data_IF_736623821313
#
_entry.id   IF_736623821313
#
_cell.length_a   1.000
_cell.length_b   1.000
_cell.length_c   1.000
_cell.angle_alpha   90.00
_cell.angle_beta   90.00
_cell.angle_gamma   90.00
#
_symmetry.space_group_name_H-M   'P 1'
#
loop_
_entity.id
_entity.type
_entity.pdbx_description
1 polymer ?
#
# COMPACT_ATOMS: atom_id res chain seq x y z
N UNK A 1 16.88 48.22 -16.67
CA UNK A 1 16.49 48.54 -15.25
C UNK A 1 14.91 46.83 -15.49
N UNK A 2 15.29 45.99 -14.76
CA UNK A 2 13.88 45.00 -15.28
C UNK A 2 13.04 45.09 -14.30
N UNK A 3 11.57 45.15 -13.86
CA UNK A 3 10.96 45.48 -13.70
C UNK A 3 10.51 44.20 -12.71
N UNK A 4 10.46 44.70 -11.33
CA UNK A 4 10.19 43.63 -9.93
C UNK A 4 9.50 42.68 -10.02
N UNK A 5 8.40 42.44 -10.88
CA UNK A 5 7.47 41.28 -10.86
C UNK A 5 8.54 40.21 -11.66
N UNK A 6 8.82 40.60 -12.50
CA UNK A 6 10.35 39.38 -13.18
C UNK A 6 10.68 38.68 -11.78
N UNK A 7 10.87 39.05 -10.96
CA UNK A 7 12.02 39.06 -9.74
C UNK A 7 11.12 37.88 -9.09
N UNK A 8 10.19 38.93 -8.37
CA UNK A 8 9.07 38.22 -7.48
C UNK A 8 8.79 36.81 -8.84
N UNK A 9 8.40 36.56 -9.60
CA UNK A 9 7.98 35.18 -10.25
C UNK A 9 9.26 34.22 -10.23
N UNK A 10 10.21 34.88 -10.37
CA UNK A 10 11.67 34.04 -11.05
C UNK A 10 11.58 33.42 -9.19
N UNK A 11 11.62 34.12 -8.04
CA UNK A 11 11.73 33.84 -6.58
C UNK A 11 10.78 33.42 -5.84
N UNK A 12 9.48 33.10 -6.51
CA UNK A 12 8.51 32.09 -6.36
C UNK A 12 8.88 30.74 -6.98
N UNK A 13 9.07 30.85 -7.87
CA UNK A 13 9.72 29.69 -8.99
C UNK A 13 10.93 28.99 -7.99
N UNK A 14 11.48 29.39 -7.57
CA UNK A 14 13.10 29.29 -6.61
C UNK A 14 12.82 28.84 -5.31
N UNK A 15 11.51 29.02 -4.90
CA UNK A 15 10.29 28.45 -3.76
C UNK A 15 9.99 27.03 -3.52
N UNK A 16 10.26 26.13 -4.53
CA UNK A 16 10.25 25.32 -4.64
C UNK A 16 11.55 24.53 -4.02
N UNK A 17 11.55 23.79 -2.84
CA UNK A 17 12.42 22.95 -2.61
C UNK A 17 12.45 22.13 -3.75
N UNK A 18 13.73 22.21 -4.29
CA UNK A 18 14.15 20.78 -5.92
C UNK A 18 13.62 19.57 -5.13
N UNK A 19 12.54 19.06 -5.21
CA UNK A 19 11.90 17.75 -4.83
C UNK A 19 13.05 17.13 -5.18
N UNK A 20 13.68 16.34 -3.86
CA UNK A 20 15.09 15.92 -4.03
C UNK A 20 15.09 14.51 -4.04
N UNK A 21 15.39 13.51 -5.04
CA UNK A 21 14.72 12.23 -5.31
C UNK A 21 15.26 11.41 -4.58
N UNK A 22 14.80 10.63 -4.09
CA UNK A 22 15.06 9.68 -2.46
C UNK A 22 14.77 8.40 -3.12
N UNK A 23 15.53 7.29 -2.11
CA UNK A 23 15.32 5.97 -2.67
C UNK A 23 14.38 5.52 -0.87
N UNK A 24 13.62 4.48 -1.37
CA UNK A 24 12.80 3.70 -0.69
C UNK A 24 11.41 2.73 -0.39
N UNK A 25 10.65 2.54 1.02
CA UNK A 25 9.98 0.90 0.26
C UNK A 25 8.88 1.77 0.02
N UNK A 26 7.87 1.33 -0.97
CA UNK A 26 6.52 1.87 -0.80
C UNK A 26 5.65 0.15 -0.82
N UNK A 27 4.37 0.58 0.13
CA UNK A 27 3.68 -0.05 0.56
C UNK A 27 2.60 -0.27 0.27
N UNK A 28 1.61 -0.63 -0.60
CA UNK A 28 0.25 -0.39 -0.76
C UNK A 28 -0.53 -1.85 -0.39
N UNK A 29 -1.94 -1.39 0.86
CA UNK A 29 -2.50 -1.89 1.35
C UNK A 29 -3.74 -2.09 0.07
N UNK A 30 -4.26 -3.56 -0.24
CA UNK A 30 -5.45 -2.48 -1.59
C UNK A 30 -6.74 -3.84 -1.00
N UNK A 31 -8.04 -3.49 -0.24
CA UNK A 31 -8.64 -4.35 0.46
C UNK A 31 -9.22 -5.00 -0.71
N UNK A 32 -9.25 -6.44 -1.29
CA UNK A 32 -9.62 -7.65 -1.75
C UNK A 32 -11.46 -7.36 -1.03
N UNK A 33 -12.25 -7.50 -2.48
CA UNK A 33 -13.92 -7.54 -1.96
C UNK A 33 -14.15 -6.03 -2.40
N UNK A 34 -13.36 -4.96 -2.36
CA UNK A 34 -14.16 -3.59 -1.57
C UNK A 34 -15.14 -3.36 -2.52
N UNK A 35 -14.79 -3.21 -3.88
CA UNK A 35 -15.61 -2.84 -4.81
C UNK A 35 -17.26 -3.75 -4.90
N UNK A 36 -17.16 -5.24 -4.59
CA UNK A 36 -18.57 -5.74 -4.71
C UNK A 36 -18.78 -5.86 -3.27
N UNK A 37 -18.09 -5.66 -2.48
CA UNK A 37 -18.87 -5.28 -1.11
C UNK A 37 -19.61 -4.23 -0.76
N UNK A 38 -18.94 -2.75 -1.63
CA UNK A 38 -19.57 -1.79 -1.63
C UNK A 38 -21.21 -1.60 -2.37
N UNK A 39 -21.16 -2.47 -3.49
CA UNK A 39 -22.18 -2.32 -4.78
C UNK A 39 -23.44 -3.26 -4.42
N UNK A 40 -22.96 -4.53 -3.41
CA UNK A 40 -23.95 -5.46 -2.98
C UNK A 40 -24.31 -5.28 -1.58
N UNK A 41 -23.91 -4.29 -0.87
CA UNK A 41 -24.72 -4.60 0.57
C UNK A 41 -24.90 -3.19 0.96
N UNK A 42 -25.96 -2.87 2.23
CA UNK A 42 -26.37 -1.34 2.38
C UNK A 42 -25.14 -0.38 2.71
N UNK A 43 -25.70 0.62 2.08
CA UNK A 43 -24.39 1.38 1.67
C UNK A 43 -23.38 1.85 3.25
N UNK A 44 -24.53 2.46 3.78
CA UNK A 44 -24.02 3.32 5.35
C UNK A 44 -23.06 1.97 6.12
N UNK A 45 -23.44 1.23 6.44
CA UNK A 45 -22.70 -0.40 7.18
C UNK A 45 -21.60 -0.20 6.33
N UNK A 46 -21.60 -0.64 4.96
CA UNK A 46 -20.21 -0.82 4.40
C UNK A 46 -19.54 -0.10 4.09
N UNK A 47 -19.99 1.00 4.05
CA UNK A 47 -18.68 2.42 4.42
C UNK A 47 -17.93 1.96 5.98
N UNK A 48 -18.95 2.11 6.91
CA UNK A 48 -18.34 2.11 8.40
C UNK A 48 -17.92 0.77 8.54
N UNK A 49 -18.08 -0.04 8.03
CA UNK A 49 -17.20 -1.56 8.12
C UNK A 49 -15.38 -1.14 7.19
N UNK A 50 -15.77 -0.82 6.05
CA UNK A 50 -14.39 0.01 5.21
C UNK A 50 -13.66 0.33 5.96
N UNK A 51 -14.45 1.56 6.87
CA UNK A 51 -13.62 2.93 7.52
C UNK A 51 -13.21 2.19 8.79
N UNK A 52 -13.62 1.29 9.39
CA UNK A 52 -12.95 0.55 10.26
C UNK A 52 -11.81 -0.24 10.17
N UNK A 53 -11.71 -0.95 8.98
CA UNK A 53 -9.99 -1.79 8.64
C UNK A 53 -9.58 -0.71 7.83
N UNK A 54 -9.41 0.25 7.14
CA UNK A 54 -8.73 1.43 6.73
C UNK A 54 -8.04 1.52 8.20
N UNK A 55 -9.25 2.44 9.70
CA UNK A 55 -8.18 2.74 10.66
C UNK A 55 -7.86 1.74 11.42
N UNK A 56 -7.81 0.46 11.28
CA UNK A 56 -7.18 -0.31 11.80
C UNK A 56 -5.88 -0.58 11.46
N UNK A 57 -5.58 -0.79 9.89
CA UNK A 57 -4.41 -0.36 8.77
C UNK A 57 -3.92 0.53 9.51
N UNK A 58 -4.42 2.01 9.18
CA UNK A 58 -3.63 2.98 9.95
C UNK A 58 -2.99 3.37 11.42
N UNK A 59 -3.72 2.36 12.24
CA UNK A 59 -3.35 2.66 13.75
C UNK A 59 -2.49 1.75 13.72
N UNK A 60 -2.02 0.88 13.07
CA UNK A 60 -1.12 -0.31 13.05
C UNK A 60 0.40 0.54 12.27
N UNK A 61 0.33 1.51 11.44
CA UNK A 61 1.56 1.71 11.33
C UNK A 61 2.59 2.34 12.40
N UNK A 62 3.53 2.30 12.20
CA UNK A 62 4.71 3.09 13.27
C UNK A 62 5.47 3.47 12.62
N UNK A 63 6.42 5.09 13.11
CA UNK A 63 6.96 5.54 12.93
C UNK A 63 8.67 4.73 12.63
N UNK A 64 9.15 5.39 11.16
CA UNK A 64 8.79 6.04 10.35
C UNK A 64 8.09 6.25 9.34
N UNK A 65 7.36 5.16 8.63
CA UNK A 65 6.25 4.95 7.92
C UNK A 65 5.29 6.02 7.64
N UNK A 66 5.33 6.80 6.43
CA UNK A 66 4.61 7.91 6.53
C UNK A 66 2.96 7.21 5.22
N UNK A 67 2.38 8.01 5.21
CA UNK A 67 0.88 7.84 4.77
C UNK A 67 1.33 8.70 3.26
N UNK A 68 1.26 8.50 2.03
CA UNK A 68 1.40 9.23 0.78
C UNK A 68 0.17 9.77 0.26
N UNK A 69 -1.01 8.67 0.28
CA UNK A 69 -2.06 9.21 -0.07
C UNK A 69 -3.25 7.79 -0.27
N UNK A 70 -4.50 8.05 -0.25
CA UNK A 70 -5.38 6.80 -0.33
C UNK A 70 -6.27 6.58 -1.87
N UNK A 71 -5.99 5.76 -2.29
CA UNK A 71 -6.62 5.35 -3.78
C UNK A 71 -7.62 4.97 -3.63
N UNK A 72 -9.29 4.99 -3.50
CA UNK A 72 -10.42 3.78 -3.51
C UNK A 72 -10.35 2.85 -2.20
N UNK A 73 -10.03 1.98 -2.85
CA UNK A 73 -9.47 0.41 -1.80
C UNK A 73 -7.99 0.25 -1.54
N UNK A 74 -7.00 0.92 -1.79
CA UNK A 74 -6.00 0.80 -1.14
C UNK A 74 -5.43 2.40 -0.81
N UNK A 75 -4.38 1.82 0.20
CA UNK A 75 -3.56 2.97 1.13
C UNK A 75 -2.02 2.81 0.33
N UNK A 76 -1.41 3.95 -0.20
CA UNK A 76 -0.09 4.29 -0.56
C UNK A 76 0.64 4.74 0.58
N UNK A 77 1.49 3.78 1.03
CA UNK A 77 2.70 4.57 2.40
C UNK A 77 4.13 4.15 1.77
N UNK A 78 5.21 5.45 2.24
CA UNK A 78 6.22 4.98 2.08
C UNK A 78 7.51 4.88 3.30
N UNK A 79 8.41 4.77 2.96
CA UNK A 79 9.53 4.68 4.18
C UNK A 79 10.65 5.05 3.17
N UNK A 80 11.63 6.26 3.14
CA UNK A 80 13.08 6.37 2.44
C UNK A 80 13.78 5.71 3.60
N UNK A 81 14.62 4.96 2.69
CA UNK A 81 16.01 3.61 2.87
C UNK A 81 16.76 4.62 4.54
N UNK A 82 16.93 5.73 4.05
CA UNK A 82 17.87 6.54 5.07
C UNK A 82 16.97 6.30 6.68
N UNK A 83 16.11 6.21 6.84
CA UNK A 83 14.91 5.60 7.98
C UNK A 83 15.10 4.82 8.10
N UNK A 84 14.69 3.73 7.66
CA UNK A 84 14.85 2.50 8.11
C UNK A 84 15.40 2.02 9.15
N UNK A 85 14.68 1.63 10.65
CA UNK A 85 15.58 1.54 11.53
C UNK A 85 16.07 -0.07 11.49
N UNK A 86 15.93 -0.63 10.87
CA UNK A 86 16.51 -2.44 10.84
C UNK A 86 15.86 -2.91 9.78
N UNK A 87 16.41 -4.06 9.31
CA UNK A 87 16.71 -4.93 8.07
C UNK A 87 15.27 -5.93 7.95
N UNK A 88 14.19 -5.78 9.41
CA UNK A 88 13.17 -6.71 9.24
C UNK A 88 11.93 -5.74 9.59
N UNK A 89 12.25 -4.34 9.76
CA UNK A 89 11.45 -2.99 10.00
C UNK A 89 9.78 -3.38 9.31
N UNK A 90 10.52 -3.84 7.54
CA UNK A 90 9.45 -3.64 6.85
C UNK A 90 8.20 -4.72 6.76
N UNK A 91 9.15 -5.87 7.08
CA UNK A 91 8.11 -7.18 6.88
C UNK A 91 7.55 -7.22 8.62
N UNK A 92 7.80 -6.58 9.29
CA UNK A 92 6.98 -6.46 10.45
C UNK A 92 6.14 -5.86 10.42
N UNK A 93 6.33 -4.64 9.68
CA UNK A 93 5.19 -3.55 9.51
C UNK A 93 4.05 -4.38 8.36
N UNK A 94 4.55 -5.09 7.44
CA UNK A 94 3.46 -5.74 6.52
C UNK A 94 2.71 -6.88 7.42
N UNK A 95 3.56 -7.61 8.72
CA UNK A 95 2.75 -8.16 9.39
C UNK A 95 1.75 -7.59 10.43
N UNK A 96 2.25 -6.33 10.74
CA UNK A 96 1.16 -5.50 12.10
C UNK A 96 -0.13 -5.00 11.01
N UNK A 97 -0.05 -4.92 10.03
CA UNK A 97 -0.82 -4.32 9.21
C UNK A 97 -2.04 -5.36 8.92
N UNK A 98 -1.55 -6.48 8.53
CA UNK A 98 -2.64 -7.33 8.05
C UNK A 98 -3.21 -8.33 9.53
N UNK A 99 -2.20 -8.35 10.36
CA UNK A 99 -3.04 -8.90 11.95
C UNK A 99 -4.19 -7.79 12.59
N UNK A 100 -3.75 -6.42 12.56
CA UNK A 100 -4.74 -5.54 12.59
C UNK A 100 -6.17 -5.59 11.67
N UNK A 101 -5.97 -5.68 10.39
CA UNK A 101 -6.61 -5.80 9.70
C UNK A 101 -7.88 -7.14 10.16
N UNK A 102 -7.17 -8.01 9.67
CA UNK A 102 -7.93 -9.72 10.54
C UNK A 102 -8.64 -9.57 11.88
N UNK A 103 -8.23 -8.90 12.41
CA UNK A 103 -8.88 -8.36 13.94
C UNK A 103 -9.77 -8.19 14.30
N UNK A 104 -9.16 -6.86 13.21
CA UNK A 104 -10.69 -6.06 13.18
C UNK A 104 -11.99 -6.80 12.10
N UNK A 105 -11.77 -7.38 11.56
CA UNK A 105 -12.89 -8.41 10.78
C UNK A 105 -13.12 -9.49 12.09
N UNK A 106 -12.46 -10.21 12.44
CA UNK A 106 -13.04 -11.32 13.52
C UNK A 106 -13.53 -10.19 14.21
N UNK A 107 -13.29 -9.40 15.17
CA UNK A 107 -14.08 -8.71 16.20
C UNK A 107 -15.75 -8.00 15.66
N UNK A 108 -15.20 -7.67 14.49
CA UNK A 108 -17.04 -7.44 13.75
C UNK A 108 -17.85 -8.29 13.27
N UNK A 109 -17.23 -9.81 13.35
CA UNK A 109 -18.01 -10.89 12.89
C UNK A 109 -18.12 -11.52 14.24
N UNK A 110 -17.79 -11.76 15.24
CA UNK A 110 -18.06 -12.00 16.33
C UNK A 110 -19.75 -11.21 17.28
N UNK A 111 -19.48 -10.03 17.08
CA UNK A 111 -20.62 -8.95 17.22
C UNK A 111 -21.17 -8.32 16.64
N UNK A 112 -21.88 -9.17 15.61
CA UNK A 112 -22.27 -8.09 13.90
C UNK A 112 -23.40 -6.81 14.56
N UNK A 113 -23.25 -6.27 13.78
CA UNK A 113 -24.48 -5.15 14.77
C UNK A 113 -25.78 -5.24 13.86
N UNK A 114 -26.06 -5.43 13.28
CA UNK A 114 -27.37 -6.54 12.26
C UNK A 114 -26.78 -7.53 11.82
N UNK A 115 -28.01 -8.20 11.09
CA UNK A 115 -28.32 -9.90 10.17
C UNK A 115 -27.91 -9.04 8.42
N UNK A 116 -27.95 -7.47 8.24
CA UNK A 116 -27.94 -7.08 6.91
C UNK A 116 -25.98 -7.75 5.96
N UNK A 117 -26.58 -7.70 4.71
CA UNK A 117 -25.73 -8.31 3.90
C UNK A 117 -24.20 -7.04 3.84
N UNK A 118 -23.81 -6.38 4.76
CA UNK A 118 -22.84 -5.56 4.62
C UNK A 118 -22.18 -6.69 5.70
N UNK A 119 -23.21 -6.38 7.17
CA UNK A 119 -22.38 -7.47 8.26
C UNK A 119 -22.38 -9.20 7.81
N UNK A 120 -23.36 -9.63 7.38
CA UNK A 120 -23.42 -11.17 6.92
C UNK A 120 -21.97 -11.23 6.12
N UNK A 121 -21.38 -10.32 5.19
CA UNK A 121 -20.45 -10.29 4.17
C UNK A 121 -18.76 -10.10 4.36
N UNK A 122 -18.36 -9.51 5.85
CA UNK A 122 -17.54 -9.22 6.27
C UNK A 122 -16.46 -10.56 5.79
N UNK A 123 -16.82 -11.74 5.85
CA UNK A 123 -16.01 -12.65 5.81
C UNK A 123 -15.10 -12.82 4.46
N UNK A 124 -16.06 -11.79 3.29
CA UNK A 124 -15.62 -12.08 1.86
C UNK A 124 -14.36 -10.50 1.43
N UNK A 125 -14.13 -9.88 2.20
CA UNK A 125 -13.11 -9.07 2.50
C UNK A 125 -11.78 -9.67 3.02
N UNK A 126 -10.33 -9.12 2.11
CA UNK A 126 -9.64 -9.55 2.60
C UNK A 126 -8.24 -8.70 2.45
N UNK A 127 -7.34 -8.80 2.62
CA UNK A 127 -5.84 -7.86 2.18
C UNK A 127 -4.83 -8.22 1.22
N UNK A 128 -4.53 -7.31 0.42
CA UNK A 128 -3.10 -8.11 -0.81
C UNK A 128 -2.24 -6.51 -0.23
N UNK A 129 -1.01 -7.22 0.08
CA UNK A 129 0.00 -5.94 0.72
C UNK A 129 1.12 -6.37 -0.81
N UNK A 130 1.20 -5.05 -1.49
CA UNK A 130 2.42 -4.66 -2.63
C UNK A 130 3.77 -4.04 -1.60
N UNK A 131 4.48 -4.50 -1.50
CA UNK A 131 5.96 -3.57 -1.28
C UNK A 131 6.81 -3.49 -2.48
N UNK A 132 7.38 -2.62 -2.86
CA UNK A 132 8.01 -2.19 -3.76
C UNK A 132 9.65 -1.43 -3.37
N UNK A 133 10.73 -1.50 -3.48
CA UNK A 133 11.65 -0.77 -3.39
C UNK A 133 12.29 0.05 -5.00
N UNK A 134 12.11 1.50 -4.30
CA UNK A 134 12.48 2.13 -5.47
C UNK A 134 13.02 3.70 -5.23
N UNK A 135 12.80 4.49 -6.38
CA UNK A 135 13.46 5.75 -6.50
C UNK A 135 11.49 6.87 -6.87
N UNK A 136 11.56 7.71 -5.44
CA UNK A 136 10.66 8.61 -5.61
C UNK A 136 11.12 10.02 -5.36
N UNK A 137 10.07 11.51 -5.45
CA UNK A 137 10.12 12.42 -4.72
C UNK A 137 8.95 12.81 -3.81
N UNK A 138 8.88 13.69 -3.05
CA UNK A 138 7.57 14.16 -2.76
C UNK A 138 7.42 15.39 -3.05
N UNK A 139 6.03 15.18 -3.13
CA UNK A 139 5.64 16.26 -3.53
C UNK A 139 3.90 16.78 -3.02
N UNK A 140 4.66 18.18 -2.57
CA UNK A 140 3.33 18.57 -1.45
C UNK A 140 2.32 19.29 -2.49
N UNK A 141 0.79 18.49 -1.83
CA UNK A 141 -0.46 19.05 -2.56
C UNK A 141 -1.47 19.36 -1.48
N UNK A 142 -1.38 20.89 -1.80
CA UNK A 142 -2.16 21.41 -0.26
C UNK A 142 -1.33 21.26 0.76
N UNK A 143 -2.36 20.59 1.91
CA UNK A 143 -1.43 20.01 3.63
C UNK A 143 -0.75 18.80 3.42
N UNK A 144 -1.25 17.91 1.94
CA UNK A 144 -0.78 16.73 1.94
C UNK A 144 0.51 16.54 1.27
N UNK A 145 1.61 15.33 1.42
CA UNK A 145 2.57 15.19 0.52
C UNK A 145 2.37 13.41 0.10
N UNK A 146 2.64 13.93 -1.25
CA UNK A 146 2.94 12.46 -1.97
C UNK A 146 3.65 11.94 -2.39
N UNK A 147 3.88 10.78 -2.95
CA UNK A 147 4.80 11.03 -3.40
C UNK A 147 4.73 10.47 -5.13
N UNK A 148 5.79 10.70 -6.37
CA UNK A 148 5.43 10.81 -7.56
C UNK A 148 6.87 9.92 -7.93
N UNK A 149 7.12 9.48 -9.08
CA UNK A 149 8.41 8.49 -9.91
C UNK A 149 7.55 7.42 -10.75
N UNK A 150 8.75 7.08 -11.45
CA UNK A 150 8.55 5.91 -12.15
C UNK A 150 8.17 4.61 -11.78
N UNK A 151 9.06 4.28 -10.29
CA UNK A 151 8.83 3.40 -9.69
C UNK A 151 7.57 3.38 -8.77
N UNK A 152 7.08 4.68 -8.52
CA UNK A 152 5.79 4.59 -7.84
C UNK A 152 4.37 4.22 -8.92
N UNK A 153 5.10 4.27 -9.94
CA UNK A 153 3.97 3.99 -11.21
C UNK A 153 3.96 2.32 -11.16
N UNK A 154 5.10 1.77 -10.84
CA UNK A 154 5.55 0.31 -11.13
C UNK A 154 4.83 -0.29 -9.97
N UNK A 155 4.78 0.51 -8.97
CA UNK A 155 4.15 0.14 -7.20
C UNK A 155 2.64 -0.19 -7.64
N UNK A 156 1.79 1.02 -7.98
CA UNK A 156 0.58 0.68 -8.35
C UNK A 156 0.07 -0.09 -10.02
N UNK A 157 1.00 -0.09 -10.62
CA UNK A 157 0.78 -1.35 -11.86
C UNK A 157 1.23 -3.09 -11.39
N UNK A 158 1.96 -3.09 -10.35
CA UNK A 158 1.81 -4.26 -9.66
C UNK A 158 0.39 -4.66 -9.31
N UNK A 159 -0.46 -3.52 -8.49
CA UNK A 159 -1.47 -4.32 -7.85
C UNK A 159 -2.50 -4.48 -9.20
N UNK A 160 -2.41 -4.71 -10.36
CA UNK A 160 -3.13 -5.20 -11.34
C UNK A 160 -2.76 -6.53 -11.66
N UNK A 161 -3.07 -7.38 -11.40
CA UNK A 161 -2.24 -8.65 -11.89
C UNK A 161 -3.36 -9.90 -11.46
N UNK A 162 -2.13 -11.29 -11.96
CA UNK A 162 -3.12 -12.14 -11.75
C UNK A 162 -2.65 -13.30 -10.95
N UNK A 163 -2.36 -13.11 -9.90
CA UNK A 163 -1.42 -13.80 -8.47
C UNK A 163 -2.55 -14.49 -8.13
N UNK A 164 -4.08 -14.31 -7.76
CA UNK A 164 -4.91 -15.20 -7.26
C UNK A 164 -5.40 -16.28 -8.46
N UNK A 165 -4.98 -15.66 -9.71
CA UNK A 165 -5.67 -16.63 -10.46
C UNK A 165 -4.22 -17.84 -11.05
N UNK A 166 -3.45 -17.53 -10.55
CA UNK A 166 -2.29 -18.26 -10.93
C UNK A 166 -1.57 -19.00 -9.92
N UNK A 167 -2.45 -18.59 -8.29
CA UNK A 167 -1.46 -19.28 -7.23
C UNK A 167 -2.55 -19.97 -6.51
N UNK A 168 -3.92 -19.67 -6.44
CA UNK A 168 -4.96 -19.57 -5.54
C UNK A 168 -4.84 -18.86 -4.35
N UNK A 169 -4.06 -18.05 -3.98
CA UNK A 169 -3.56 -17.05 -2.86
C UNK A 169 -4.54 -15.98 -3.23
N UNK A 170 -5.03 -16.11 -1.58
CA UNK A 170 -6.14 -14.71 -1.31
C UNK A 170 -5.67 -13.52 -1.11
N UNK A 171 -5.47 -13.74 0.23
CA UNK A 171 -4.30 -12.74 0.89
C UNK A 171 -2.88 -12.78 0.57
N UNK A 172 -2.47 -11.79 -0.41
CA UNK A 172 -0.90 -12.27 -0.24
C UNK A 172 0.17 -11.18 -0.36
N UNK A 173 1.28 -11.25 0.41
CA UNK A 173 2.04 -9.84 -0.01
C UNK A 173 2.61 -9.86 -1.94
N UNK A 174 3.07 -9.44 -1.95
CA UNK A 174 3.66 -9.21 -3.44
C UNK A 174 4.82 -8.55 -3.25
N UNK A 175 6.53 -8.95 -3.87
CA UNK A 175 7.29 -7.88 -3.35
C UNK A 175 7.94 -7.64 -5.08
N UNK A 176 8.00 -6.69 -5.18
CA UNK A 176 9.06 -6.28 -6.61
C UNK A 176 10.52 -7.21 -6.59
N UNK A 177 11.03 -7.84 -7.41
CA UNK A 177 12.29 -8.19 -7.18
C UNK A 177 13.21 -7.10 -6.49
N UNK A 178 13.35 -6.10 -6.40
CA UNK A 178 14.12 -5.10 -6.08
C UNK A 178 13.67 -4.99 -3.98
N UNK A 179 12.67 -5.73 -3.81
CA UNK A 179 12.34 -5.11 -2.63
C UNK A 179 12.37 -6.74 -1.78
N UNK A 180 12.50 -7.87 -2.68
CA UNK A 180 12.79 -9.08 -2.52
C UNK A 180 14.15 -9.28 -1.87
N UNK A 181 15.07 -8.60 -3.07
CA UNK A 181 16.46 -8.90 -2.53
C UNK A 181 16.72 -8.01 -1.68
N UNK A 182 16.35 -6.74 -1.03
CA UNK A 182 16.44 -6.26 -0.19
C UNK A 182 16.16 -6.63 1.22
N UNK A 183 14.81 -7.21 1.53
CA UNK A 183 14.17 -7.68 2.63
C UNK A 183 14.50 -8.74 3.17
N UNK A 184 15.00 -10.15 2.01
CA UNK A 184 15.48 -11.23 1.71
C UNK A 184 13.97 -11.97 3.06
N UNK A 185 13.27 -12.20 2.79
CA UNK A 185 12.25 -12.77 3.46
C UNK A 185 12.24 -14.02 3.86
N UNK A 186 13.25 -15.01 3.39
CA UNK A 186 13.37 -16.52 3.51
C UNK A 186 14.43 -16.71 4.73
N UNK A 187 15.14 -15.33 4.91
CA UNK A 187 16.10 -14.92 6.14
C UNK A 187 14.86 -15.46 7.66
N UNK A 188 13.84 -14.63 7.80
CA UNK A 188 12.35 -14.13 8.34
C UNK A 188 11.45 -15.74 8.60
N UNK A 189 12.25 -16.71 7.81
CA UNK A 189 11.38 -17.89 7.69
C UNK A 189 9.65 -17.62 6.80
N UNK A 190 9.58 -16.73 6.00
CA UNK A 190 8.69 -16.28 5.04
C UNK A 190 8.69 -16.65 3.83
N UNK A 191 8.16 -17.96 3.68
CA UNK A 191 8.46 -18.80 1.64
C UNK A 191 7.68 -17.68 1.13
N UNK A 192 8.24 -17.21 -0.24
CA UNK A 192 8.08 -16.51 -1.08
C UNK A 192 8.16 -17.48 -2.29
N UNK A 193 7.20 -17.61 -3.22
CA UNK A 193 7.25 -17.90 -4.98
C UNK A 193 7.15 -17.24 -5.97
N UNK A 194 8.49 -17.17 -6.95
CA UNK A 194 8.30 -16.01 -7.91
C UNK A 194 7.49 -16.22 -8.67
N UNK A 195 6.58 -15.42 -9.42
CA UNK A 195 5.67 -14.51 -9.78
C UNK A 195 6.07 -13.53 -10.87
N UNK A 196 5.57 -13.43 -12.51
CA UNK A 196 5.54 -12.60 -13.23
C UNK A 196 4.58 -12.00 -13.83
N UNK A 197 4.27 -10.62 -14.12
CA UNK A 197 3.23 -9.97 -15.08
C UNK A 197 4.21 -9.17 -15.65
N UNK A 198 3.13 -8.92 -17.35
CA UNK A 198 3.61 -8.03 -18.42
C UNK A 198 2.72 -7.29 -18.48
N UNK A 199 3.50 -5.88 -18.37
CA UNK A 199 2.63 -4.91 -18.21
C UNK A 199 3.35 -3.75 -19.67
N UNK A 200 1.62 -3.02 -20.29
CA UNK A 200 1.91 -1.95 -21.27
C UNK A 200 3.14 -1.08 -20.84
N UNK A 201 4.09 -0.79 -21.80
CA UNK A 201 4.89 0.48 -21.36
C UNK A 201 5.98 0.03 -20.21
N UNK A 202 6.04 -1.38 -19.44
CA UNK A 202 6.68 -2.18 -18.76
C UNK A 202 7.81 -3.14 -18.52
N UNK A 203 6.99 -3.45 -19.93
CA UNK A 203 7.66 -5.08 -20.15
C UNK A 203 7.31 -5.95 -19.17
N UNK A 204 8.11 -7.17 -18.99
CA UNK A 204 7.92 -8.20 -17.63
C UNK A 204 8.28 -7.60 -16.62
N UNK A 205 7.50 -8.24 -15.12
CA UNK A 205 8.15 -7.36 -13.62
C UNK A 205 8.31 -9.03 -12.89
N UNK A 206 9.65 -9.35 -12.98
CA UNK A 206 9.57 -9.85 -11.98
C UNK A 206 8.61 -9.80 -10.79
N UNK A 207 8.53 -10.41 -9.64
CA UNK A 207 7.20 -10.47 -8.72
C UNK A 207 8.12 -11.64 -7.63
N UNK A 208 7.67 -11.49 -5.97
CA UNK A 208 7.86 -12.62 -5.54
C UNK A 208 6.28 -12.63 -4.56
N UNK A 209 5.70 -13.61 -4.54
CA UNK A 209 4.32 -14.09 -3.46
C UNK A 209 4.69 -14.63 -2.43
N UNK A 210 4.22 -14.44 -1.67
CA UNK A 210 4.20 -14.87 0.01
C UNK A 210 2.62 -14.84 0.67
N UNK A 211 2.42 -15.89 1.56
CA UNK A 211 0.85 -16.09 1.61
C UNK A 211 0.79 -15.23 2.99
N UNK A 212 -0.04 -14.33 3.25
CA UNK A 212 -0.45 -13.57 4.67
C UNK A 212 -0.74 -13.98 5.45
N UNK A 213 -1.09 -15.17 5.46
CA UNK A 213 -2.43 -16.12 6.53
C UNK A 213 -1.08 -16.69 7.25
N UNK A 214 0.36 -17.45 6.58
CA UNK A 214 1.43 -17.66 7.08
C UNK A 214 2.41 -16.87 7.74
N UNK A 215 2.27 -15.23 8.09
CA UNK A 215 2.93 -14.66 7.85
C UNK A 215 2.80 -13.88 9.91
#
# INVERSE_FOLDING_TARGET
>A
MFPQSALDCYTQFMRIRMATVRKGYFLITDITGYTIFLTRSELDHAHHIIQALFQAQLASLTEPVQVSNFQGDAILCYLPEEAVPDGNFVLDQVRNIYRAFTREMAAMQVNPPCGCNACSNISTLDLKIFVHFGRFMENRVGDRTEILGSDVILAHRMMKNHIREATGIQSYLCLSEAAHRKLAPERLGLPTRPHRETYEHLGEVPMYVGDLVRL
#
